data_IF_085323517860
#
_entry.id   IF_085323517860
#
_cell.length_a   1.000
_cell.length_b   1.000
_cell.length_c   1.000
_cell.angle_alpha   90.00
_cell.angle_beta   90.00
_cell.angle_gamma   90.00
#
_symmetry.space_group_name_H-M   'P 1'
#
loop_
_entity.id
_entity.type
_entity.pdbx_description
1 polymer ?
#
# COMPACT_ATOMS: atom_id res chain seq x y z
N UNK A 1 -0.41 -13.45 1.18
CA UNK A 1 0.02 -13.18 0.32
C UNK A 1 -0.83 -14.29 -0.96
N UNK A 2 -0.89 -15.02 -1.04
CA UNK A 2 -1.48 -15.87 -1.85
C UNK A 2 -3.14 -15.32 -2.09
N UNK A 3 -3.82 -15.16 -0.74
CA UNK A 3 -4.88 -14.48 -0.39
C UNK A 3 -5.72 -13.70 -1.13
N UNK A 4 -4.97 -12.72 -1.53
CA UNK A 4 -4.68 -10.89 -2.02
C UNK A 4 -4.50 -11.54 -3.81
N UNK A 5 -3.57 -11.97 -4.23
CA UNK A 5 -3.83 -12.33 -5.41
C UNK A 5 -4.55 -13.54 -5.87
N UNK A 6 -5.73 -14.22 -5.50
CA UNK A 6 -6.15 -15.08 -6.05
C UNK A 6 -7.76 -14.53 -5.48
N UNK A 7 -8.05 -13.09 -4.94
CA UNK A 7 -9.14 -12.52 -4.16
C UNK A 7 -9.74 -11.66 -5.62
N UNK A 8 -10.79 -11.62 -5.69
CA UNK A 8 -11.93 -11.66 -6.64
C UNK A 8 -11.84 -10.04 -7.04
N UNK A 9 -11.47 -9.39 -8.35
CA UNK A 9 -11.63 -8.03 -8.76
C UNK A 9 -13.14 -7.55 -9.16
N UNK A 10 -13.28 -6.79 -8.51
CA UNK A 10 -15.01 -6.03 -8.61
C UNK A 10 -14.87 -4.63 -9.09
N UNK A 11 -15.85 -4.14 -9.97
CA UNK A 11 -15.82 -2.97 -10.24
C UNK A 11 -17.04 -2.82 -9.67
N UNK A 12 -17.12 -1.15 -9.06
CA UNK A 12 -18.18 -0.69 -8.63
C UNK A 12 -18.36 0.41 -8.58
N UNK A 13 -19.23 1.44 -8.73
CA UNK A 13 -19.76 2.73 -9.23
C UNK A 13 -19.11 3.73 -8.66
N UNK A 14 -17.98 3.55 -7.53
CA UNK A 14 -16.72 4.11 -6.93
C UNK A 14 -15.80 3.91 -7.92
N UNK A 15 -15.57 2.70 -8.47
CA UNK A 15 -14.19 2.25 -9.19
C UNK A 15 -13.53 0.94 -8.86
N UNK A 16 -12.52 0.60 -9.27
CA UNK A 16 -12.19 -0.97 -8.75
C UNK A 16 -11.57 -1.56 -7.33
N UNK A 17 -11.41 -2.19 -7.28
CA UNK A 17 -11.57 -2.82 -5.68
C UNK A 17 -10.92 -4.81 -5.97
N UNK A 18 -10.67 -5.01 -4.73
CA UNK A 18 -10.86 -6.65 -4.28
C UNK A 18 -11.98 -7.03 -3.46
N UNK A 19 -12.40 -8.11 -3.81
CA UNK A 19 -13.84 -8.50 -3.06
C UNK A 19 -13.57 -8.60 -1.51
N UNK A 20 -12.32 -9.40 -0.81
CA UNK A 20 -12.07 -9.11 0.47
C UNK A 20 -11.97 -7.85 1.14
N UNK A 21 -11.41 -6.77 0.33
CA UNK A 21 -11.59 -5.71 0.61
C UNK A 21 -12.69 -4.50 0.25
N UNK A 22 -13.61 -5.08 -0.57
CA UNK A 22 -15.09 -4.08 -0.06
C UNK A 22 -15.67 -4.78 1.07
N UNK A 23 -15.26 -5.27 1.74
CA UNK A 23 -15.78 -5.59 3.44
C UNK A 23 -14.99 -5.12 4.44
N UNK A 24 -15.20 -3.66 4.73
CA UNK A 24 -14.44 -3.00 5.78
C UNK A 24 -14.68 -4.18 7.14
N UNK A 25 -13.29 -4.47 7.44
CA UNK A 25 -13.03 -5.71 8.79
C UNK A 25 -12.76 -4.52 9.79
N UNK A 26 -13.39 -4.85 10.96
CA UNK A 26 -13.30 -4.68 12.59
C UNK A 26 -11.40 -4.54 12.94
N UNK A 27 -11.28 -3.24 13.61
CA UNK A 27 -9.44 -3.04 14.03
C UNK A 27 -9.71 -4.19 14.75
N UNK A 28 -8.63 -5.05 14.50
CA UNK A 28 -8.45 -5.87 16.25
C UNK A 28 -7.13 -5.34 17.06
N UNK A 29 -7.33 -5.66 18.20
CA UNK A 29 -5.90 -4.99 18.82
C UNK A 29 -4.75 -4.83 18.26
N UNK A 30 -3.98 -6.14 17.09
CA UNK A 30 -3.44 -6.80 17.44
C UNK A 30 -2.39 -6.46 16.04
N UNK A 31 -2.74 -5.66 15.24
CA UNK A 31 -1.94 -4.42 14.03
C UNK A 31 -2.37 -5.36 13.07
N UNK A 32 -3.39 -5.94 12.87
CA UNK A 32 -3.74 -7.43 11.57
C UNK A 32 -3.35 -6.43 10.51
N UNK A 33 -3.28 -7.27 9.44
CA UNK A 33 -3.37 -6.00 8.35
C UNK A 33 -4.64 -5.51 7.81
N UNK A 34 -4.70 -4.14 7.62
CA UNK A 34 -6.01 -3.36 7.43
C UNK A 34 -5.94 -3.05 6.08
N UNK A 35 -7.18 -3.16 5.90
CA UNK A 35 -7.75 -2.60 4.63
C UNK A 35 -8.77 -1.78 4.11
N UNK A 36 -8.36 -0.33 4.12
CA UNK A 36 -9.83 0.74 4.11
C UNK A 36 -10.26 0.96 2.75
N UNK A 37 -10.79 1.58 2.31
CA UNK A 37 -10.84 2.21 0.88
C UNK A 37 -11.52 4.01 1.68
N UNK A 38 -10.25 4.56 1.29
CA UNK A 38 -10.16 5.71 2.11
C UNK A 38 -10.76 7.03 1.77
N UNK A 39 -11.58 7.03 0.85
CA UNK A 39 -12.67 8.26 0.13
C UNK A 39 -13.37 7.14 -1.05
N UNK A 40 -13.89 8.18 -1.50
CA UNK A 40 -14.91 7.82 -2.75
C UNK A 40 -14.54 7.94 -4.06
N UNK A 41 -13.08 8.18 -4.22
CA UNK A 41 -12.07 8.30 -5.19
C UNK A 41 -11.41 6.72 -5.64
N UNK A 42 -11.77 5.51 -5.06
CA UNK A 42 -11.26 4.09 -5.10
C UNK A 42 -9.62 4.34 -4.58
N UNK A 43 -9.11 4.62 -3.73
CA UNK A 43 -8.39 4.64 -3.08
C UNK A 43 -8.30 3.14 -1.91
N UNK A 44 -7.80 2.05 -2.50
CA UNK A 44 -7.73 1.21 -1.55
C UNK A 44 -6.24 0.91 -1.06
N UNK A 45 -6.38 1.08 0.30
CA UNK A 45 -4.85 0.03 0.70
C UNK A 45 -5.06 -0.85 1.54
N UNK A 46 -3.56 -1.11 1.74
CA UNK A 46 -3.17 -2.72 2.72
C UNK A 46 -2.08 -2.24 3.31
N UNK A 47 -2.28 -2.15 4.36
CA UNK A 47 -1.25 -1.73 5.79
C UNK A 47 -0.42 -3.14 6.16
N UNK A 48 0.86 -3.23 5.98
CA UNK A 48 1.53 -4.58 6.55
C UNK A 48 2.32 -4.10 7.61
N UNK A 49 2.37 -4.55 9.10
CA UNK A 49 3.63 -4.60 10.00
C UNK A 49 4.23 -5.93 9.52
N UNK A 50 5.71 -5.87 9.34
CA UNK A 50 6.80 -6.96 9.56
C UNK A 50 7.37 -6.61 10.00
N UNK A 51 7.66 -7.72 11.14
CA UNK A 51 8.72 -7.86 11.96
C UNK A 51 10.44 -7.92 11.05
N UNK A 52 11.06 -7.06 11.79
CA UNK A 52 12.44 -6.57 11.12
C UNK A 52 13.60 -7.53 10.36
N UNK A 53 13.54 -8.51 10.50
CA UNK A 53 14.31 -9.68 10.51
C UNK A 53 15.03 -9.46 9.05
N UNK A 54 14.50 -9.35 8.34
CA UNK A 54 14.67 -8.44 6.61
C UNK A 54 14.27 -7.94 5.78
N UNK A 55 14.48 -6.20 6.23
CA UNK A 55 14.21 -5.22 5.11
C UNK A 55 14.13 -5.76 4.03
N UNK A 56 14.67 -6.09 3.02
CA UNK A 56 15.40 -6.53 1.60
C UNK A 56 13.96 -7.10 1.53
N UNK A 57 13.66 -8.85 2.01
CA UNK A 57 13.18 -9.27 1.85
C UNK A 57 11.56 -8.95 1.69
N UNK A 58 11.03 -8.11 2.45
CA UNK A 58 9.97 -7.73 2.90
C UNK A 58 9.83 -6.28 1.49
N UNK A 59 10.53 -5.52 1.15
CA UNK A 59 10.72 -4.76 0.05
C UNK A 59 10.20 -5.39 -0.91
N UNK A 60 10.93 -7.12 -1.49
CA UNK A 60 11.03 -7.21 -2.81
C UNK A 60 9.51 -8.05 -2.33
N UNK A 61 8.92 -8.59 -1.28
CA UNK A 61 7.53 -9.02 -0.77
C UNK A 61 6.41 -8.11 -1.96
N UNK A 62 6.48 -6.76 -1.17
CA UNK A 62 5.66 -5.71 -2.06
C UNK A 62 6.08 -5.64 -3.32
N UNK A 63 6.70 -5.26 -4.05
CA UNK A 63 7.36 -5.32 -5.46
C UNK A 63 6.91 -6.65 -6.40
N UNK A 64 6.87 -7.70 -5.39
CA UNK A 64 6.57 -8.98 -6.22
C UNK A 64 5.00 -8.53 -6.39
N UNK A 65 4.69 -8.50 -5.20
CA UNK A 65 3.06 -8.36 -5.23
C UNK A 65 2.28 -7.60 -6.32
N UNK A 66 2.67 -6.11 -5.52
CA UNK A 66 2.26 -5.37 -6.91
C UNK A 66 2.28 -5.66 -8.13
N UNK A 67 3.75 -5.93 -8.52
CA UNK A 67 3.65 -6.49 -10.13
C UNK A 67 2.81 -7.42 -10.38
N UNK A 68 2.28 -8.56 -9.36
CA UNK A 68 1.47 -9.33 -10.01
C UNK A 68 -0.15 -9.07 -10.22
N UNK A 69 -0.47 -8.51 -8.96
CA UNK A 69 -1.70 -7.43 -9.39
C UNK A 69 -1.73 -6.93 -10.48
N UNK A 70 -0.79 -6.00 -10.83
CA UNK A 70 -0.67 -5.09 -12.42
C UNK A 70 -0.94 -5.98 -13.80
N UNK A 71 0.31 -6.94 -13.47
CA UNK A 71 0.15 -8.66 -14.22
C UNK A 71 -1.36 -9.28 -14.40
N UNK A 72 -2.03 -9.46 -13.63
CA UNK A 72 -3.36 -9.99 -13.53
C UNK A 72 -4.44 -8.70 -13.55
N UNK A 73 -4.47 -7.57 -13.41
CA UNK A 73 -5.54 -6.72 -13.92
C UNK A 73 -5.10 -6.37 -15.38
N UNK A 74 -4.14 -6.53 -16.20
CA UNK A 74 -3.69 -6.58 -17.28
C UNK A 74 -4.45 -7.64 -17.95
N UNK A 75 -4.72 -8.64 -17.62
CA UNK A 75 -4.60 -10.01 -18.43
C UNK A 75 -5.88 -9.88 -18.56
N UNK A 76 -7.10 -9.37 -17.38
CA UNK A 76 -8.69 -9.17 -17.22
C UNK A 76 -8.90 -7.75 -17.95
N UNK A 77 -7.75 -7.39 -18.38
CA UNK A 77 -8.35 -5.87 -19.80
C UNK A 77 -8.69 -4.99 -18.78
N UNK A 78 -8.20 -4.85 -17.89
CA UNK A 78 -8.44 -3.49 -16.66
C UNK A 78 -7.49 -2.71 -17.05
N UNK A 79 -7.45 -1.27 -17.46
CA UNK A 79 -6.57 -0.40 -18.06
C UNK A 79 -7.08 1.03 -17.05
N UNK A 80 -6.11 1.79 -17.12
CA UNK A 80 -6.07 3.44 -16.51
C UNK A 80 -6.02 2.76 -14.87
N UNK A 81 -5.13 2.11 -14.62
CA UNK A 81 -5.50 1.38 -13.10
C UNK A 81 -3.80 1.97 -12.79
N UNK A 82 -3.31 2.87 -11.54
CA UNK A 82 -2.09 2.91 -10.70
C UNK A 82 -1.92 1.88 -9.38
N UNK A 83 -1.01 1.66 -9.47
CA UNK A 83 -0.63 0.69 -8.19
C UNK A 83 0.34 1.31 -7.50
N UNK A 84 0.46 2.02 -6.16
CA UNK A 84 1.67 2.16 -5.71
C UNK A 84 1.66 2.02 -4.16
N UNK A 85 3.37 1.08 -4.14
CA UNK A 85 3.53 0.43 -2.76
C UNK A 85 5.03 1.86 -1.78
N UNK A 86 4.35 1.81 -0.90
CA UNK A 86 5.26 2.85 -0.39
C UNK A 86 5.80 1.77 1.17
N UNK A 87 6.95 2.24 1.28
CA UNK A 87 7.56 1.51 1.73
C UNK A 87 8.78 2.20 2.90
N UNK A 88 8.50 1.93 3.75
CA UNK A 88 9.02 2.13 5.19
C UNK A 88 9.78 0.96 6.31
N UNK A 89 10.92 1.28 6.29
CA UNK A 89 11.95 0.48 7.07
C UNK A 89 11.73 1.44 8.94
N UNK A 90 12.16 0.34 9.74
CA UNK A 90 12.30 1.09 11.03
C UNK A 90 12.98 2.00 11.08
N UNK A 91 14.51 1.81 10.63
CA UNK A 91 14.98 3.26 10.58
C UNK A 91 14.45 4.53 10.11
N UNK A 92 13.65 4.37 9.12
CA UNK A 92 12.88 5.75 7.97
C UNK A 92 11.51 6.17 8.75
N UNK A 93 11.17 4.91 9.48
CA UNK A 93 9.68 5.24 11.07
C UNK A 93 10.61 6.05 12.00
N UNK A 94 11.56 5.73 12.70
CA UNK A 94 12.45 5.86 14.09
C UNK A 94 13.00 7.67 13.33
N UNK A 95 13.88 8.09 12.03
CA UNK A 95 13.50 9.07 12.02
C UNK A 95 12.59 10.28 12.12
N UNK A 96 11.52 9.64 11.26
CA UNK A 96 10.12 10.70 11.22
C UNK A 96 9.37 10.58 12.38
N UNK A 97 9.98 9.55 13.36
CA UNK A 97 8.73 10.26 15.04
C UNK A 97 9.73 11.39 15.65
N UNK A 98 11.31 10.63 15.71
CA UNK A 98 11.80 12.00 16.27
C UNK A 98 12.03 13.15 15.61
N UNK A 99 11.89 13.25 14.52
CA UNK A 99 11.61 14.39 13.83
C UNK A 99 10.27 15.19 14.21
N UNK A 100 9.61 14.42 14.93
CA UNK A 100 7.84 15.09 14.88
C UNK A 100 7.38 15.14 16.12
N UNK A 101 9.01 14.78 17.20
CA UNK A 101 8.67 15.09 18.56
C UNK A 101 7.44 13.59 19.62
N UNK A 102 7.24 12.33 18.81
CA UNK A 102 6.45 11.24 18.87
C UNK A 102 6.95 10.34 19.31
N UNK A 103 8.76 10.56 19.36
CA UNK A 103 9.13 8.70 20.52
C UNK A 103 8.93 9.11 21.58
N UNK A 104 8.61 7.91 22.07
CA UNK A 104 8.69 7.25 23.64
C UNK A 104 9.41 6.49 23.79
N UNK A 105 9.88 6.30 24.80
CA UNK A 105 11.29 5.01 24.92
C UNK A 105 10.68 3.56 25.16
N UNK A 106 11.00 2.77 24.64
CA UNK A 106 10.21 1.90 24.51
C UNK A 106 9.62 1.12 23.08
N UNK A 107 9.16 2.28 22.37
CA UNK A 107 9.06 2.04 21.25
C UNK A 107 9.31 1.09 20.05
N UNK A 108 8.76 0.03 19.64
CA UNK A 108 9.16 -0.74 18.43
C UNK A 108 8.87 -0.12 17.54
N UNK A 109 10.01 -0.26 16.41
CA UNK A 109 9.47 0.11 14.83
C UNK A 109 9.67 -1.01 14.00
N UNK A 110 8.72 -0.85 13.55
CA UNK A 110 8.36 -2.47 12.26
C UNK A 110 8.54 -1.77 11.28
N UNK A 111 8.82 -2.60 10.34
CA UNK A 111 8.72 -2.62 8.90
C UNK A 111 7.03 -2.50 8.23
N UNK A 112 6.86 -1.26 7.46
CA UNK A 112 5.47 -0.44 7.49
C UNK A 112 5.66 -0.65 5.59
N UNK A 113 4.69 -1.22 5.41
CA UNK A 113 4.62 -1.72 3.68
C UNK A 113 3.14 -1.15 3.49
N UNK A 114 2.46 -0.14 2.82
CA UNK A 114 1.33 -0.09 2.18
C UNK A 114 1.45 -0.31 0.53
N UNK A 115 0.61 -0.88 0.80
CA UNK A 115 0.21 -0.96 -1.26
C UNK A 115 -1.32 -0.55 -1.63
N UNK A 116 -1.33 0.10 -2.35
CA UNK A 116 -2.23 0.85 -2.80
C UNK A 116 -2.99 0.94 -4.88
N UNK A 117 -3.70 0.66 -4.39
CA UNK A 117 -4.26 0.73 -6.48
C UNK A 117 -5.71 1.75 -6.56
N UNK A 118 -5.65 2.33 -7.67
CA UNK A 118 -6.49 3.05 -8.23
C UNK A 118 -7.00 2.85 -8.67
N UNK A 119 -8.39 3.27 -10.06
CA UNK A 119 -8.42 4.32 -11.19
C UNK A 119 -8.15 5.42 -11.63
N UNK A 120 -7.31 5.85 -12.08
CA UNK A 120 -7.12 7.08 -12.52
C UNK A 120 -7.97 7.79 -13.28
N UNK A 121 -7.90 9.18 -12.60
CA UNK A 121 -8.54 10.27 -13.36
C UNK A 121 -8.63 10.62 -14.60
N UNK A 122 -9.71 10.83 -15.36
CA UNK A 122 -9.12 10.67 -16.98
C UNK A 122 -8.00 12.11 -17.45
N UNK A 123 -7.78 12.94 -16.37
CA UNK A 123 -6.81 14.03 -16.28
C UNK A 123 -5.80 14.46 -15.04
N UNK A 124 -5.32 12.95 -14.66
CA UNK A 124 -4.56 13.32 -13.74
C UNK A 124 -3.40 13.84 -13.99
N UNK A 125 -2.57 15.12 -14.18
CA UNK A 125 -1.58 15.30 -13.96
C UNK A 125 -0.78 15.23 -12.88
N UNK A 126 -0.03 14.20 -12.75
CA UNK A 126 0.58 13.78 -11.84
C UNK A 126 2.12 14.62 -11.09
N UNK A 127 1.69 15.71 -10.90
CA UNK A 127 2.66 16.94 -9.74
C UNK A 127 3.48 15.62 -8.74
N UNK A 128 5.00 14.78 -8.86
CA UNK A 128 5.13 14.58 -7.63
C UNK A 128 6.02 15.70 -6.93
N UNK A 129 5.53 16.00 -5.97
CA UNK A 129 6.35 16.44 -5.03
C UNK A 129 7.54 15.73 -4.23
N UNK A 130 8.40 15.73 -4.74
CA UNK A 130 9.70 14.81 -3.60
C UNK A 130 10.41 15.73 -2.84
N UNK A 131 9.98 15.17 -1.23
CA UNK A 131 10.62 16.13 -0.05
C UNK A 131 12.38 15.52 -0.14
N UNK A 132 13.12 16.25 0.03
CA UNK A 132 14.56 16.00 -0.11
C UNK A 132 14.53 14.69 0.85
N UNK A 133 14.46 14.17 1.97
CA UNK A 133 14.48 13.10 3.07
C UNK A 133 13.35 12.44 3.10
N UNK A 134 12.28 11.40 2.10
CA UNK A 134 11.55 10.95 2.20
C UNK A 134 11.90 10.24 3.83
N UNK A 135 10.11 10.33 4.12
CA UNK A 135 10.14 9.41 5.31
C UNK A 135 9.47 7.96 4.70
N UNK A 136 9.62 7.46 3.29
CA UNK A 136 9.71 6.25 2.93
C UNK A 136 10.08 6.44 1.21
N UNK A 137 9.71 4.93 0.80
CA UNK A 137 10.35 4.47 -0.54
C UNK A 137 8.95 4.43 -1.49
N UNK A 138 9.06 4.76 -2.49
CA UNK A 138 7.69 4.66 -3.49
C UNK A 138 7.89 3.73 -4.77
N UNK A 139 6.98 3.41 -4.51
CA UNK A 139 7.14 2.09 -6.29
C UNK A 139 5.53 2.16 -7.01
N UNK A 140 6.06 2.81 -8.05
CA UNK A 140 4.51 3.34 -8.94
C UNK A 140 4.69 2.36 -10.26
N UNK A 141 3.53 1.51 -10.33
CA UNK A 141 3.06 1.03 -11.77
C UNK A 141 1.73 1.62 -11.69
N UNK A 142 2.09 2.19 -13.45
CA UNK A 142 0.62 2.32 -14.55
C UNK A 142 0.24 0.83 -15.51
N UNK A 143 -0.78 0.73 -15.84
CA UNK A 143 -1.70 -0.02 -16.56
C UNK A 143 -2.57 0.28 -17.19
#
# INVERSE_FOLDING_TARGET
MQEILDDEILETEFGITLKSFNTLHELTEDYQSYSEIEDFENHFHVDWFIDPSDNKKAFMLAAKTLTALAIRFQKEKKKGIRFWSYFQTPEMGKRYVIAKNLHEEGDEYLISDRLTFYTRPKEEESVEYENDDPFWARLRIDI
#
